data_IF_600872811332
#
_entry.id   IF_600872811332
#
_cell.length_a   1.000
_cell.length_b   1.000
_cell.length_c   1.000
_cell.angle_alpha   90.00
_cell.angle_beta   90.00
_cell.angle_gamma   90.00
#
_symmetry.space_group_name_H-M   'P 1'
#
loop_
_entity.id
_entity.type
_entity.pdbx_description
1 polymer ?
#
# COMPACT_ATOMS: atom_id res chain seq x y z
N UNK A 1 40.61 -20.64 51.76
CA UNK A 1 39.47 -19.70 51.38
C UNK A 1 39.58 -18.78 50.81
N UNK A 2 40.50 -17.70 50.35
CA UNK A 2 40.93 -16.88 49.19
C UNK A 2 40.74 -17.46 47.90
N UNK A 3 41.39 -18.66 47.87
CA UNK A 3 41.63 -19.25 46.41
C UNK A 3 40.30 -19.61 45.86
N UNK A 4 39.39 -20.45 46.28
CA UNK A 4 38.05 -20.70 46.23
C UNK A 4 36.98 -19.66 46.24
N UNK A 5 37.45 -18.49 46.66
CA UNK A 5 36.37 -17.35 46.73
C UNK A 5 36.75 -16.74 44.98
N UNK A 6 37.70 -16.86 44.90
CA UNK A 6 38.56 -16.05 43.48
C UNK A 6 38.19 -17.13 42.24
N UNK A 7 38.31 -18.41 42.40
CA UNK A 7 37.86 -19.48 41.52
C UNK A 7 36.11 -19.11 41.27
N UNK A 8 35.50 -19.16 42.66
CA UNK A 8 33.73 -18.69 42.53
C UNK A 8 33.26 -17.65 41.20
N UNK A 9 34.25 -16.53 42.06
CA UNK A 9 34.22 -14.99 41.20
C UNK A 9 34.28 -15.09 39.78
N UNK A 10 35.83 -15.47 39.85
CA UNK A 10 35.70 -16.06 37.62
C UNK A 10 35.34 -16.81 37.74
N UNK A 11 34.67 -17.34 37.48
CA UNK A 11 33.24 -18.78 37.01
C UNK A 11 31.98 -17.71 37.18
N UNK A 12 31.65 -16.87 38.08
CA UNK A 12 30.78 -16.37 38.06
C UNK A 12 30.56 -15.04 37.07
N UNK A 13 31.95 -14.54 36.75
CA UNK A 13 32.17 -13.18 35.64
C UNK A 13 32.46 -14.36 34.56
N UNK A 14 32.58 -15.45 34.51
CA UNK A 14 32.62 -15.97 33.02
C UNK A 14 31.05 -16.53 33.06
N UNK A 15 30.49 -16.40 33.32
CA UNK A 15 28.87 -16.94 33.26
C UNK A 15 28.00 -15.63 33.00
N UNK A 16 28.11 -14.58 33.30
CA UNK A 16 27.62 -13.17 33.43
C UNK A 16 28.41 -12.81 31.76
N UNK A 17 29.35 -13.16 31.55
CA UNK A 17 30.00 -13.04 30.22
C UNK A 17 29.52 -13.79 29.06
N UNK A 18 29.54 -14.83 29.50
CA UNK A 18 28.67 -15.89 28.51
C UNK A 18 26.56 -15.79 28.05
N UNK A 19 26.45 -15.38 29.46
CA UNK A 19 25.41 -14.79 29.31
C UNK A 19 24.89 -13.50 28.76
N UNK A 20 26.30 -12.71 28.59
CA UNK A 20 25.87 -11.48 27.87
C UNK A 20 26.02 -11.65 26.36
N UNK A 21 27.05 -12.55 25.40
CA UNK A 21 27.26 -12.78 24.81
C UNK A 21 26.36 -13.92 23.84
N UNK A 22 25.42 -14.20 25.06
CA UNK A 22 24.29 -15.61 24.11
C UNK A 22 23.23 -14.50 24.17
N UNK A 23 23.08 -13.60 25.30
CA UNK A 23 21.68 -12.72 24.83
C UNK A 23 20.82 -12.42 23.53
N UNK A 24 22.29 -11.39 22.91
CA UNK A 24 21.84 -11.09 21.73
C UNK A 24 21.74 -11.61 20.58
N UNK A 25 22.17 -13.08 20.30
CA UNK A 25 21.64 -14.29 19.75
C UNK A 25 20.59 -14.83 19.50
N UNK A 26 20.05 -15.34 21.07
CA UNK A 26 18.65 -15.72 21.57
C UNK A 26 17.78 -14.58 21.50
N UNK A 27 18.13 -13.40 22.01
CA UNK A 27 16.97 -12.21 21.63
C UNK A 27 16.78 -12.31 19.65
N UNK A 28 17.89 -12.03 18.84
CA UNK A 28 17.75 -12.09 17.06
C UNK A 28 17.02 -13.27 16.94
N UNK A 29 17.22 -14.50 17.33
CA UNK A 29 16.38 -15.40 17.05
C UNK A 29 15.07 -15.73 17.08
N UNK A 30 14.89 -15.21 18.23
CA UNK A 30 13.40 -15.16 18.79
C UNK A 30 12.55 -14.23 18.25
N UNK A 31 12.85 -13.02 17.69
CA UNK A 31 12.67 -11.73 16.77
C UNK A 31 12.07 -12.18 15.69
N UNK A 32 13.41 -12.91 14.92
CA UNK A 32 12.73 -13.45 13.74
C UNK A 32 12.28 -14.60 13.58
N UNK A 33 12.34 -15.67 14.56
CA UNK A 33 11.43 -17.00 14.43
C UNK A 33 10.21 -16.31 14.64
N UNK A 34 9.28 -15.86 15.97
CA UNK A 34 7.97 -15.27 16.46
C UNK A 34 7.50 -13.83 15.42
N UNK A 35 8.74 -13.49 14.70
CA UNK A 35 8.26 -12.16 13.72
C UNK A 35 7.67 -12.57 12.68
N UNK A 36 8.71 -13.68 12.10
CA UNK A 36 8.30 -13.73 10.33
C UNK A 36 6.68 -14.67 10.67
N UNK A 37 6.73 -15.72 11.94
CA UNK A 37 5.16 -16.45 11.99
C UNK A 37 3.89 -15.10 12.11
N UNK A 38 3.74 -14.10 13.09
CA UNK A 38 3.52 -12.96 13.16
C UNK A 38 3.05 -12.44 11.66
N UNK A 39 4.41 -11.97 10.67
CA UNK A 39 3.61 -11.31 9.53
C UNK A 39 3.55 -12.30 8.58
N UNK A 40 3.87 -13.72 8.91
CA UNK A 40 3.45 -14.28 7.42
C UNK A 40 4.68 -14.75 6.42
N UNK A 41 5.60 -14.08 6.65
CA UNK A 41 6.98 -14.19 5.73
C UNK A 41 8.22 -13.65 6.49
N UNK A 42 9.31 -14.05 5.51
CA UNK A 42 10.46 -13.93 7.04
C UNK A 42 11.24 -12.51 6.75
N UNK A 43 11.41 -12.77 8.68
CA UNK A 43 11.42 -11.51 9.58
C UNK A 43 12.88 -11.52 9.34
N UNK A 44 13.98 -11.07 9.28
CA UNK A 44 15.21 -10.96 9.36
C UNK A 44 16.02 -9.57 9.76
N UNK A 45 16.88 -10.10 10.83
CA UNK A 45 17.82 -8.26 11.29
C UNK A 45 18.79 -8.93 11.36
N UNK A 46 20.41 -7.67 10.91
CA UNK A 46 21.79 -8.12 11.22
C UNK A 46 21.80 -8.40 12.40
N UNK A 47 21.75 -7.65 13.49
CA UNK A 47 21.68 -7.39 14.84
C UNK A 47 20.85 -7.09 15.57
N UNK A 48 20.99 -7.95 16.46
CA UNK A 48 19.64 -7.36 18.25
C UNK A 48 20.70 -6.92 19.25
N UNK A 49 20.84 -5.61 19.81
CA UNK A 49 21.64 -5.57 20.82
C UNK A 49 20.63 -4.74 22.43
N UNK A 50 21.13 -5.82 23.30
CA UNK A 50 19.93 -5.71 24.37
C UNK A 50 21.25 -4.57 25.29
N UNK A 51 20.61 -3.35 25.92
CA UNK A 51 21.16 -3.08 27.15
C UNK A 51 20.85 -3.00 28.22
N UNK A 52 20.97 -3.29 29.29
CA UNK A 52 20.60 -2.99 30.84
C UNK A 52 20.16 -2.19 31.37
N UNK A 53 21.23 -1.30 31.33
CA UNK A 53 20.94 0.33 31.81
C UNK A 53 21.26 1.71 31.08
N UNK A 54 20.49 2.21 30.25
CA UNK A 54 19.12 2.28 29.85
C UNK A 54 18.64 0.74 29.50
N UNK A 55 17.76 0.10 30.17
CA UNK A 55 17.32 -1.29 29.57
C UNK A 55 16.25 -0.90 28.14
N UNK A 56 17.28 -0.92 26.63
CA UNK A 56 16.51 -0.62 25.65
C UNK A 56 16.91 -2.17 24.62
N UNK A 57 17.02 -2.32 23.60
CA UNK A 57 16.41 -3.15 23.05
C UNK A 57 16.81 -2.52 21.44
N UNK A 58 18.19 -2.92 21.12
CA UNK A 58 18.39 -2.34 19.17
C UNK A 58 19.03 -3.18 18.38
N UNK A 59 17.48 -3.08 16.95
CA UNK A 59 17.68 -3.71 16.05
C UNK A 59 18.51 -2.86 15.39
N UNK A 60 19.32 -4.04 14.41
CA UNK A 60 20.17 -2.93 13.07
C UNK A 60 19.21 -3.95 12.05
N UNK A 61 19.21 -2.62 10.75
CA UNK A 61 18.94 -3.67 9.72
C UNK A 61 17.39 -4.78 9.62
N UNK A 62 16.55 -4.32 10.23
CA UNK A 62 15.52 -4.96 9.86
C UNK A 62 14.70 -5.02 8.50
N UNK A 63 14.42 -5.94 8.30
CA UNK A 63 14.02 -6.53 6.94
C UNK A 63 12.72 -7.56 7.05
N UNK A 64 11.12 -7.27 6.36
CA UNK A 64 10.46 -7.68 6.36
C UNK A 64 10.20 -8.10 4.86
N UNK A 65 9.93 -9.48 4.81
CA UNK A 65 9.89 -9.67 3.24
C UNK A 65 8.50 -9.53 2.63
N UNK A 66 8.40 -9.69 1.27
CA UNK A 66 7.08 -8.89 0.48
C UNK A 66 6.59 -10.51 0.18
N UNK A 67 5.00 -10.53 1.16
CA UNK A 67 3.99 -11.79 0.98
C UNK A 67 4.23 -12.53 -0.61
N UNK A 68 4.21 -10.78 -1.74
CA UNK A 68 3.55 -11.23 -3.00
C UNK A 68 5.37 -11.41 -3.88
N UNK A 69 5.82 -10.79 -3.44
CA UNK A 69 7.21 -10.67 -4.54
C UNK A 69 8.53 -11.00 -3.24
N UNK A 70 8.79 -12.05 -3.12
CA UNK A 70 9.78 -12.25 -2.00
C UNK A 70 11.10 -11.77 -2.26
N UNK A 71 11.53 -11.25 -3.59
CA UNK A 71 12.20 -10.85 -4.33
C UNK A 71 12.67 -9.12 -3.18
N UNK A 72 11.56 -8.90 -2.77
CA UNK A 72 11.96 -7.51 -2.42
C UNK A 72 11.15 -7.30 -0.89
N UNK A 73 11.62 -5.81 -0.42
CA UNK A 73 11.08 -6.60 1.43
C UNK A 73 9.63 -5.17 1.44
N UNK A 74 8.89 -5.32 1.81
CA UNK A 74 7.56 -4.78 1.89
C UNK A 74 8.13 -3.68 2.88
N UNK A 75 9.03 -3.82 4.03
CA UNK A 75 9.45 -2.40 4.39
C UNK A 75 10.92 -2.73 5.18
N UNK A 76 12.01 -1.97 5.61
CA UNK A 76 13.56 -2.17 6.17
C UNK A 76 13.65 -0.61 6.63
N UNK A 77 14.05 -1.17 7.86
CA UNK A 77 15.25 -0.18 9.12
C UNK A 77 16.22 0.02 9.04
N UNK A 78 16.78 0.90 9.48
CA UNK A 78 17.69 0.51 9.42
C UNK A 78 18.37 0.54 10.91
N UNK A 79 17.55 1.38 11.42
CA UNK A 79 17.71 1.39 13.10
C UNK A 79 16.44 0.97 13.31
N UNK A 80 16.16 0.55 14.49
CA UNK A 80 14.52 0.17 15.68
C UNK A 80 15.46 -0.36 17.32
N UNK A 81 15.34 1.22 17.93
CA UNK A 81 15.59 1.47 19.16
C UNK A 81 14.48 2.00 19.90
N UNK A 82 13.84 0.64 21.33
CA UNK A 82 13.02 -0.25 22.16
C UNK A 82 13.52 0.02 23.17
N UNK A 83 13.15 1.21 24.12
CA UNK A 83 13.42 1.10 25.69
C UNK A 83 12.02 0.73 26.58
N UNK A 84 12.54 -0.50 26.83
CA UNK A 84 11.71 -1.23 27.42
C UNK A 84 11.31 -1.07 29.27
N UNK A 85 10.16 -1.41 29.24
CA UNK A 85 9.90 -1.27 30.83
C UNK A 85 9.53 -2.61 31.69
N UNK A 86 11.22 -2.85 32.30
CA UNK A 86 11.18 -4.75 32.47
C UNK A 86 10.10 -4.84 33.86
N UNK A 87 9.69 -3.84 34.61
CA UNK A 87 8.37 -4.28 36.09
C UNK A 87 7.12 -4.48 34.94
N UNK A 88 6.84 -4.77 33.91
CA UNK A 88 5.31 -4.76 33.69
C UNK A 88 5.74 -6.09 33.04
N UNK A 89 7.20 -6.64 32.41
CA UNK A 89 6.85 -7.94 31.82
C UNK A 89 6.55 -9.18 33.01
N UNK A 90 6.33 -8.65 33.65
CA UNK A 90 6.05 -9.76 35.68
C UNK A 90 4.47 -9.82 35.21
N UNK A 91 3.95 -8.60 34.81
CA UNK A 91 2.40 -8.91 34.52
C UNK A 91 2.53 -9.42 33.01
N UNK A 92 3.35 -10.03 32.14
CA UNK A 92 3.03 -10.26 30.89
C UNK A 92 2.53 -9.09 29.76
N UNK A 93 2.49 -7.80 30.20
CA UNK A 93 2.71 -6.57 29.93
C UNK A 93 4.36 -6.42 28.84
N UNK A 94 4.32 -5.79 27.50
CA UNK A 94 5.46 -5.27 27.30
C UNK A 94 4.61 -4.07 26.89
N UNK A 95 5.44 -2.84 27.85
CA UNK A 95 5.30 -1.65 27.05
C UNK A 95 6.80 -1.04 26.92
N UNK A 96 6.45 -0.34 25.80
CA UNK A 96 7.53 0.56 25.23
C UNK A 96 7.35 1.53 24.98
N UNK A 97 8.17 2.65 26.11
CA UNK A 97 7.51 4.21 26.05
C UNK A 97 8.15 4.94 24.89
N UNK A 98 8.77 4.48 24.63
CA UNK A 98 9.23 5.56 22.75
C UNK A 98 10.16 5.00 22.40
N UNK A 99 9.61 3.84 21.41
CA UNK A 99 10.36 3.72 20.09
C UNK A 99 10.80 4.44 18.93
N UNK A 100 11.99 4.19 18.87
CA UNK A 100 12.53 5.06 17.29
C UNK A 100 12.76 4.24 16.25
N UNK A 101 12.30 4.66 15.00
CA UNK A 101 12.52 3.90 13.76
C UNK A 101 13.22 4.58 12.92
N UNK A 102 14.56 4.36 12.41
CA UNK A 102 15.49 5.39 11.62
C UNK A 102 15.39 4.45 10.14
N UNK A 103 15.77 5.30 9.24
CA UNK A 103 15.36 5.05 8.17
C UNK A 103 14.69 4.16 7.63
N UNK A 104 13.53 3.84 7.70
CA UNK A 104 12.46 3.62 6.89
C UNK A 104 12.34 3.66 5.84
N UNK A 105 12.60 2.58 4.63
CA UNK A 105 12.60 2.32 3.48
C UNK A 105 11.16 1.21 2.47
N UNK A 106 10.96 1.51 1.77
CA UNK A 106 10.02 0.70 1.28
C UNK A 106 10.12 -0.12 0.30
N UNK A 107 9.67 -1.40 -0.62
CA UNK A 107 9.94 -1.93 -1.64
C UNK A 107 11.31 -2.00 -2.35
N UNK A 108 12.60 -2.36 -1.03
CA UNK A 108 13.75 -2.32 -1.23
C UNK A 108 14.15 -3.71 -1.38
N UNK A 109 14.84 -4.09 -2.81
CA UNK A 109 15.60 -5.65 -3.11
C UNK A 109 16.23 -5.34 -1.84
N UNK A 110 16.09 -7.74 -2.28
CA UNK A 110 16.81 -8.09 -1.26
C UNK A 110 18.02 -9.31 -2.43
N UNK A 111 18.89 -9.41 -1.15
CA UNK A 111 20.07 -9.87 -1.62
C UNK A 111 20.03 -11.34 -2.22
N UNK A 112 18.69 -11.98 -1.70
CA UNK A 112 17.95 -13.45 -1.33
C UNK A 112 16.84 -13.23 -1.59
N UNK A 113 16.14 -14.30 -2.13
CA UNK A 113 14.18 -14.16 -1.86
C UNK A 113 14.30 -15.02 -0.67
N UNK A 114 13.48 -13.47 0.11
CA UNK A 114 12.62 -14.52 1.54
C UNK A 114 12.11 -15.57 1.43
N UNK A 115 12.31 -16.41 2.39
CA UNK A 115 11.12 -17.56 2.48
C UNK A 115 9.52 -16.96 3.09
N UNK A 116 8.41 -17.57 2.60
CA UNK A 116 7.03 -17.85 3.04
C UNK A 116 6.58 -18.69 3.97
N UNK A 117 6.09 -17.77 4.89
CA UNK A 117 5.17 -19.14 6.26
C UNK A 117 3.75 -19.03 4.98
N UNK A 118 3.49 -18.48 4.60
CA UNK A 118 2.01 -18.43 4.46
C UNK A 118 1.77 -18.49 2.53
N UNK A 119 1.44 -19.19 2.10
CA UNK A 119 1.29 -19.81 0.59
C UNK A 119 0.52 -18.87 0.05
N UNK A 120 0.29 -17.43 -0.65
CA UNK A 120 -0.25 -16.10 -1.66
C UNK A 120 -0.58 -17.38 -2.82
N UNK A 121 -2.02 -16.84 -2.62
CA UNK A 121 -2.57 -17.40 -4.31
C UNK A 121 -2.09 -16.80 -4.93
N UNK A 122 -1.61 -17.55 -6.19
CA UNK A 122 -1.52 -17.03 -7.66
C UNK A 122 -2.60 -16.48 -8.72
N UNK A 123 -2.20 -15.50 -9.25
CA UNK A 123 -3.28 -15.23 -10.21
C UNK A 123 -3.41 -16.30 -11.26
N UNK A 124 -4.64 -16.84 -11.30
CA UNK A 124 -4.66 -17.96 -12.48
C UNK A 124 -4.94 -17.58 -13.72
N UNK A 125 -4.93 -17.90 -15.02
CA UNK A 125 -5.13 -17.81 -16.10
C UNK A 125 -6.51 -17.40 -16.39
N UNK A 126 -7.30 -18.19 -15.15
CA UNK A 126 -8.79 -18.32 -15.45
C UNK A 126 -9.07 -16.76 -14.87
N UNK A 127 -8.45 -15.65 -14.46
CA UNK A 127 -8.33 -14.50 -13.79
C UNK A 127 -8.10 -13.15 -14.99
N UNK A 128 -7.26 -14.23 -15.88
CA UNK A 128 -6.71 -13.13 -17.02
C UNK A 128 -8.17 -13.03 -18.19
N UNK A 129 -8.70 -14.47 -18.34
CA UNK A 129 -9.36 -14.59 -19.10
C UNK A 129 -11.31 -14.00 -18.92
N UNK A 130 -11.26 -13.74 -17.53
CA UNK A 130 -12.43 -13.20 -17.22
C UNK A 130 -12.11 -11.49 -17.23
N UNK A 131 -10.72 -10.98 -17.41
CA UNK A 131 -10.99 -9.74 -17.65
C UNK A 131 -10.75 -8.87 -19.14
N UNK A 132 -10.10 -9.82 -20.01
CA UNK A 132 -10.85 -10.14 -21.52
C UNK A 132 -11.77 -9.81 -21.75
N UNK A 133 -13.46 -10.71 -20.87
CA UNK A 133 -14.34 -10.88 -21.57
C UNK A 133 -14.49 -9.81 -20.73
N UNK A 134 -14.78 -9.19 -19.29
CA UNK A 134 -15.42 -7.90 -18.90
C UNK A 134 -14.83 -6.29 -19.69
N UNK A 135 -13.56 -6.50 -20.31
CA UNK A 135 -13.15 -5.12 -21.45
C UNK A 135 -14.31 -5.18 -22.27
N UNK A 136 -14.32 -6.41 -23.33
CA UNK A 136 -15.28 -6.95 -24.43
C UNK A 136 -16.59 -6.48 -23.80
N UNK A 137 -16.93 -6.86 -22.78
CA UNK A 137 -18.34 -6.58 -22.34
C UNK A 137 -18.40 -5.01 -22.27
N UNK A 138 -17.51 -4.15 -21.65
CA UNK A 138 -17.66 -2.95 -21.22
C UNK A 138 -17.61 -2.41 -22.88
N UNK A 139 -16.54 -2.26 -23.35
CA UNK A 139 -16.43 -1.75 -25.18
C UNK A 139 -17.91 -2.07 -25.69
N UNK A 140 -18.54 -3.04 -25.24
CA UNK A 140 -20.32 -3.40 -25.73
C UNK A 140 -21.05 -2.64 -25.27
N UNK A 141 -21.00 -2.74 -24.31
CA UNK A 141 -22.01 -1.75 -23.39
C UNK A 141 -22.16 -0.22 -23.91
N UNK A 142 -20.90 0.30 -23.97
CA UNK A 142 -20.43 1.53 -24.72
C UNK A 142 -20.72 1.76 -25.85
N UNK A 143 -20.34 1.17 -26.56
CA UNK A 143 -21.30 0.57 -28.25
C UNK A 143 -22.78 0.82 -27.85
N UNK A 144 -23.29 -0.06 -27.39
CA UNK A 144 -24.74 -0.01 -27.02
C UNK A 144 -25.62 1.21 -26.65
N UNK A 145 -24.65 1.81 -25.78
CA UNK A 145 -24.97 3.06 -25.44
C UNK A 145 -24.93 4.39 -26.33
N UNK A 146 -23.57 4.68 -26.79
CA UNK A 146 -23.59 5.14 -28.21
C UNK A 146 -24.38 5.49 -29.75
N UNK A 147 -25.41 4.10 -29.59
CA UNK A 147 -25.85 3.88 -30.65
C UNK A 147 -27.55 4.07 -30.34
N UNK A 148 -27.91 4.37 -29.21
CA UNK A 148 -28.85 5.05 -28.31
C UNK A 148 -29.05 6.49 -28.06
N UNK A 149 -28.89 7.61 -28.92
CA UNK A 149 -28.95 9.08 -28.63
C UNK A 149 -29.94 9.40 -27.59
N UNK A 150 -30.63 8.91 -27.07
CA UNK A 150 -31.78 9.76 -25.90
C UNK A 150 -31.05 9.38 -24.91
N UNK A 151 -30.51 10.70 -24.23
CA UNK A 151 -30.51 11.24 -23.21
C UNK A 151 -28.73 11.55 -22.84
N UNK A 152 -28.17 12.45 -22.26
CA UNK A 152 -27.07 12.69 -21.79
C UNK A 152 -26.92 12.37 -19.98
N UNK A 153 -27.70 11.80 -19.98
CA UNK A 153 -28.03 10.98 -18.53
C UNK A 153 -28.13 9.41 -18.50
N UNK A 154 -27.49 8.96 -19.52
CA UNK A 154 -27.39 7.51 -19.99
C UNK A 154 -25.82 7.13 -20.03
N UNK A 155 -25.31 8.19 -20.31
CA UNK A 155 -23.62 8.55 -20.30
C UNK A 155 -23.10 8.09 -18.90
N UNK A 156 -23.93 8.54 -17.80
CA UNK A 156 -23.78 8.40 -16.61
C UNK A 156 -23.89 6.70 -16.29
N UNK A 157 -24.80 6.29 -16.64
CA UNK A 157 -24.85 4.51 -16.67
C UNK A 157 -24.40 3.87 -16.94
N UNK A 158 -23.59 4.48 -18.31
CA UNK A 158 -22.62 2.83 -19.33
C UNK A 158 -21.48 2.97 -17.91
N UNK A 159 -20.80 3.60 -16.95
CA UNK A 159 -19.74 2.91 -16.23
C UNK A 159 -18.78 4.04 -16.74
N UNK A 160 -17.82 4.40 -16.19
CA UNK A 160 -16.36 5.16 -16.22
C UNK A 160 -15.65 4.37 -17.07
N UNK A 161 -15.30 4.57 -18.48
CA UNK A 161 -14.36 4.21 -19.83
C UNK A 161 -13.11 4.05 -18.21
N UNK A 162 -12.53 4.76 -18.04
CA UNK A 162 -11.28 4.63 -17.16
C UNK A 162 -11.46 3.68 -16.13
N UNK A 163 -12.95 2.99 -15.23
CA UNK A 163 -13.02 2.90 -14.47
C UNK A 163 -12.91 1.21 -14.61
N UNK A 164 -12.91 0.77 -16.04
CA UNK A 164 -13.11 -0.05 -16.91
C UNK A 164 -11.36 -0.01 -16.95
N UNK A 165 -10.70 0.01 -17.25
CA UNK A 165 -9.53 0.17 -18.08
C UNK A 165 -8.64 0.03 -16.20
N UNK A 166 -8.77 1.30 -15.57
CA UNK A 166 -7.78 0.92 -14.42
C UNK A 166 -8.65 0.18 -13.26
N UNK A 167 -9.57 -0.12 -13.08
CA UNK A 167 -10.33 -1.00 -12.07
C UNK A 167 -9.79 -2.02 -11.78
N UNK A 168 -9.12 -2.91 -12.21
CA UNK A 168 -8.39 -4.27 -11.89
C UNK A 168 -7.23 -3.50 -11.31
N UNK A 169 -6.28 -3.05 -11.68
CA UNK A 169 -5.05 -2.29 -10.63
C UNK A 169 -5.22 -1.50 -9.51
N UNK A 170 -6.82 -1.06 -9.67
CA UNK A 170 -6.82 -0.63 -8.19
C UNK A 170 -7.41 -1.54 -7.19
N UNK A 171 -8.41 -2.18 -7.34
CA UNK A 171 -8.47 -3.31 -6.40
C UNK A 171 -7.94 -3.53 -5.64
N UNK A 172 -6.23 -4.48 -6.18
CA UNK A 172 -4.90 -4.79 -5.02
C UNK A 172 -4.88 -3.89 -4.00
N UNK A 173 -4.68 -2.47 -4.38
CA UNK A 173 -4.16 -1.41 -3.38
C UNK A 173 -5.25 -1.15 -2.50
N UNK A 174 -6.65 -1.42 -2.69
CA UNK A 174 -7.60 -1.30 -1.49
C UNK A 174 -7.75 -2.33 -0.93
N UNK A 175 -7.43 -3.61 -1.02
CA UNK A 175 -7.27 -4.60 -0.41
C UNK A 175 -5.96 -4.37 0.30
N UNK A 176 -4.63 -4.15 0.15
CA UNK A 176 -3.80 -3.64 1.10
C UNK A 176 -3.91 -2.84 2.08
N UNK A 177 -5.00 -1.52 1.63
CA UNK A 177 -5.12 -0.54 2.43
C UNK A 177 -5.91 -1.17 3.56
N UNK A 178 -7.43 -1.76 2.79
CA UNK A 178 -8.06 -2.82 4.08
C UNK A 178 -7.65 -3.72 4.67
N UNK A 179 -6.17 -4.67 4.28
CA UNK A 179 -5.60 -5.23 5.35
C UNK A 179 -5.41 -4.38 6.87
N UNK A 180 -4.44 -3.89 5.89
CA UNK A 180 -3.51 -2.45 7.46
C UNK A 180 -4.58 -2.09 8.24
N UNK A 181 -6.13 -1.93 8.08
CA UNK A 181 -6.87 -1.05 8.62
C UNK A 181 -7.75 -2.61 9.63
N UNK A 182 -7.90 -3.63 9.21
CA UNK A 182 -7.86 -4.64 9.78
C UNK A 182 -7.26 -5.30 10.95
N UNK A 183 -7.67 -4.94 12.10
CA UNK A 183 -6.97 -5.48 13.39
C UNK A 183 -6.45 -6.63 13.66
N UNK A 184 -4.95 -6.81 14.12
CA UNK A 184 -4.40 -7.89 14.07
C UNK A 184 -5.61 -8.74 14.50
N UNK A 185 -5.38 -10.22 14.04
CA UNK A 185 -5.42 -11.46 14.64
C UNK A 185 -4.84 -11.86 15.87
N UNK A 186 -4.73 -11.93 16.70
CA UNK A 186 -4.21 -12.03 17.96
C UNK A 186 -3.06 -13.41 17.58
N UNK A 187 -1.65 -13.50 17.11
CA UNK A 187 -1.04 -14.39 16.93
C UNK A 187 0.29 -14.50 17.73
N UNK A 188 0.14 -13.78 18.91
CA UNK A 188 1.04 -14.04 19.93
C UNK A 188 -0.02 -14.52 21.08
N UNK A 189 0.48 -15.69 21.27
CA UNK A 189 0.12 -16.83 22.70
C UNK A 189 -0.92 -15.46 23.54
N UNK A 190 -1.92 -15.82 23.61
CA UNK A 190 -3.07 -15.52 24.71
C UNK A 190 -2.59 -14.38 25.78
N UNK A 191 -1.02 -14.80 25.92
CA UNK A 191 -0.87 -14.12 27.49
C UNK A 191 -0.23 -13.08 27.48
N UNK A 192 0.19 -12.37 26.19
CA UNK A 192 1.41 -11.30 26.57
C UNK A 192 0.45 -10.10 25.81
N UNK A 193 0.61 -9.07 26.66
CA UNK A 193 -0.12 -7.74 26.18
C UNK A 193 0.87 -6.72 25.32
N UNK A 194 1.11 -5.95 24.81
CA UNK A 194 2.03 -5.02 23.78
C UNK A 194 1.37 -3.24 23.63
N UNK A 195 2.16 -2.61 24.22
CA UNK A 195 2.24 -1.25 24.13
C UNK A 195 2.86 -0.58 23.33
N UNK A 196 2.90 0.06 22.62
CA UNK A 196 3.65 0.89 21.94
C UNK A 196 3.27 2.23 21.88
N UNK A 197 3.20 3.04 23.23
CA UNK A 197 3.04 4.20 23.84
C UNK A 197 3.56 5.21 22.80
N UNK A 198 4.77 5.60 22.37
CA UNK A 198 5.02 6.66 21.19
C UNK A 198 6.29 5.92 20.54
N UNK A 199 6.00 6.54 19.02
CA UNK A 199 6.79 5.95 17.82
C UNK A 199 7.08 7.07 17.19
N UNK A 200 8.44 7.34 16.97
CA UNK A 200 9.19 8.53 16.35
C UNK A 200 9.47 7.84 15.02
N UNK A 201 9.21 7.68 13.58
CA UNK A 201 9.23 7.76 12.47
C UNK A 201 9.93 8.58 11.19
N UNK A 202 11.31 7.81 11.04
CA UNK A 202 12.07 8.85 9.90
C UNK A 202 12.16 7.73 8.68
N UNK A 203 11.96 8.23 7.40
CA UNK A 203 12.42 7.28 6.47
C UNK A 203 12.21 7.88 5.15
N UNK A 204 12.07 7.24 3.95
CA UNK A 204 11.49 7.21 2.65
C UNK A 204 11.13 6.91 1.85
N UNK A 205 9.98 7.71 1.00
CA UNK A 205 9.26 6.94 0.21
C UNK A 205 9.82 7.14 -0.83
N UNK A 206 9.72 5.64 -1.74
CA UNK A 206 10.63 5.93 -3.51
C UNK A 206 9.08 6.12 -3.96
N UNK A 207 9.41 6.95 -4.97
CA UNK A 207 8.53 7.40 -5.72
C UNK A 207 8.52 6.90 -7.38
N UNK A 208 9.76 6.48 -7.51
CA UNK A 208 10.32 6.49 -9.01
C UNK A 208 11.25 7.16 -9.74
N UNK A 209 11.25 8.15 -8.49
CA UNK A 209 11.86 9.87 -9.37
C UNK A 209 13.53 10.03 -8.31
N UNK A 210 12.77 10.85 -7.07
CA UNK A 210 13.44 11.16 -6.10
C UNK A 210 12.75 10.41 -4.90
N UNK A 211 13.48 10.33 -4.14
CA UNK A 211 12.86 9.40 -2.24
C UNK A 211 12.07 11.04 -1.48
N UNK A 212 10.89 10.52 -1.27
CA UNK A 212 10.70 11.36 -0.64
C UNK A 212 10.59 11.06 0.98
N UNK A 213 11.90 11.71 1.49
CA UNK A 213 12.03 11.80 2.90
C UNK A 213 10.78 12.36 4.15
N UNK A 214 10.43 11.47 5.11
CA UNK A 214 9.38 11.79 5.70
C UNK A 214 9.85 11.64 7.51
N UNK A 215 9.04 12.28 7.95
CA UNK A 215 8.96 11.92 9.70
C UNK A 215 7.77 11.86 9.92
N UNK A 216 7.72 11.33 11.05
CA UNK A 216 6.22 11.62 12.09
C UNK A 216 6.33 10.76 13.04
N UNK A 217 4.72 10.29 13.64
CA UNK A 217 4.65 10.19 14.83
C UNK A 217 3.44 9.12 15.18
N UNK A 218 3.57 7.90 15.59
CA UNK A 218 2.09 7.34 16.02
C UNK A 218 2.49 6.99 17.34
N UNK A 219 1.06 7.40 18.55
CA UNK A 219 0.69 7.09 19.50
C UNK A 219 -0.39 5.74 19.80
N UNK A 220 0.24 5.23 21.16
CA UNK A 220 -0.57 4.40 21.57
C UNK A 220 -1.05 2.90 20.86
N UNK A 221 0.12 2.61 19.52
CA UNK A 221 -0.45 1.15 18.75
C UNK A 221 -0.31 0.00 19.76
N UNK A 222 -1.45 -0.59 19.84
CA UNK A 222 -1.17 -2.09 20.34
C UNK A 222 -2.04 -3.04 19.41
N UNK A 223 -1.51 -4.25 19.42
CA UNK A 223 -2.61 -5.21 18.41
C UNK A 223 -4.00 -5.76 19.52
N UNK A 224 -3.65 -5.15 20.91
CA UNK A 224 -4.71 -5.39 21.49
C UNK A 224 -5.39 -3.77 22.03
N UNK A 225 -5.73 -3.47 21.59
CA UNK A 225 -6.27 -2.05 22.14
C UNK A 225 -6.93 -2.31 23.21
N UNK A 226 -7.75 -3.27 23.20
CA UNK A 226 -9.31 -3.35 24.23
C UNK A 226 -8.57 -3.19 25.31
N UNK A 227 -7.69 -3.90 25.63
CA UNK A 227 -7.21 -4.22 26.50
C UNK A 227 -6.74 -3.11 27.88
N UNK A 228 -6.13 -2.40 26.82
CA UNK A 228 -5.58 -0.67 27.52
C UNK A 228 -6.36 -0.03 27.66
N UNK A 229 -7.57 0.08 26.83
CA UNK A 229 -8.52 1.56 26.10
C UNK A 229 -8.10 2.41 25.37
N UNK A 230 -6.82 1.77 24.64
CA UNK A 230 -6.52 2.99 24.05
C UNK A 230 -6.95 2.88 22.43
N UNK A 231 -6.16 4.38 21.76
CA UNK A 231 -6.62 4.88 20.69
C UNK A 231 -5.73 5.16 20.11
N UNK A 232 -5.22 4.10 18.96
CA UNK A 232 -3.98 4.91 17.83
C UNK A 232 -4.15 5.93 17.36
N UNK A 233 -2.94 6.50 17.32
CA UNK A 233 -3.36 8.12 16.34
C UNK A 233 -1.88 8.35 15.65
N UNK A 234 -1.36 8.24 14.17
CA UNK A 234 -0.56 8.90 13.88
C UNK A 234 -0.56 10.31 13.24
N UNK A 235 0.40 10.65 12.91
CA UNK A 235 1.12 11.94 11.93
C UNK A 235 2.49 11.56 11.25
N UNK A 236 2.42 12.03 9.68
CA UNK A 236 3.53 11.48 9.13
C UNK A 236 3.20 12.67 8.11
N UNK A 237 4.67 13.58 7.82
CA UNK A 237 4.84 14.57 7.50
C UNK A 237 6.32 14.77 6.27
N UNK A 238 6.11 14.81 4.73
CA UNK A 238 7.40 14.95 4.40
C UNK A 238 8.40 15.98 4.95
N UNK A 239 9.63 15.94 4.88
CA UNK A 239 10.78 16.44 5.18
C UNK A 239 10.60 17.48 4.18
N UNK A 240 10.69 19.05 4.03
CA UNK A 240 10.67 19.87 3.09
C UNK A 240 11.95 19.57 2.13
N UNK A 241 11.73 18.63 0.93
CA UNK A 241 12.31 18.54 -0.30
C UNK A 241 11.70 19.38 -1.27
N UNK A 242 12.25 19.92 -1.94
CA UNK A 242 12.07 20.93 -3.20
C UNK A 242 10.84 19.82 -4.05
N UNK A 243 10.59 18.80 -3.93
CA UNK A 243 9.88 18.01 -4.75
C UNK A 243 8.57 17.21 -4.50
N UNK A 244 7.94 17.50 -3.66
CA UNK A 244 6.11 17.43 -3.31
C UNK A 244 6.23 17.46 -1.95
N UNK A 245 4.88 17.50 -1.02
CA UNK A 245 4.48 17.24 0.17
C UNK A 245 3.88 16.30 0.52
N UNK A 246 4.18 15.47 1.08
CA UNK A 246 2.94 14.20 1.95
C UNK A 246 2.75 14.73 3.44
N UNK A 247 1.53 15.12 3.66
CA UNK A 247 1.16 14.89 4.89
C UNK A 247 0.11 13.82 5.03
N UNK A 248 0.05 12.93 6.08
CA UNK A 248 -1.23 12.06 6.59
C UNK A 248 -1.42 11.95 7.92
N UNK A 249 -2.52 11.51 8.06
CA UNK A 249 -2.84 11.60 9.92
C UNK A 249 -3.87 10.37 9.89
N UNK A 250 -4.09 9.53 11.20
CA UNK A 250 -5.08 9.75 11.36
C UNK A 250 -5.42 8.37 12.97
N UNK A 251 -6.73 8.03 13.02
CA UNK A 251 -7.26 7.70 14.20
C UNK A 251 -7.56 6.51 13.87
N UNK A 252 -7.21 5.17 14.66
CA UNK A 252 -7.41 3.93 14.78
C UNK A 252 -8.07 3.40 16.03
N UNK A 253 -9.17 3.58 16.25
CA UNK A 253 -10.23 2.91 17.49
C UNK A 253 -10.78 1.51 17.40
N UNK A 254 -9.63 0.47 17.61
CA UNK A 254 -10.22 -1.11 17.22
C UNK A 254 -10.65 -1.55 19.12
N UNK A 255 -11.26 -0.67 20.15
CA UNK A 255 -11.63 -1.08 21.29
C UNK A 255 -12.83 -2.42 21.14
N UNK A 256 -13.64 -1.39 20.75
CA UNK A 256 -15.03 -2.12 20.44
C UNK A 256 -15.01 -2.86 19.55
N UNK A 257 -15.91 -1.91 18.63
CA UNK A 257 -16.01 -1.71 16.39
C UNK A 257 -15.00 -1.03 15.76
N UNK A 258 -14.52 -1.77 14.68
CA UNK A 258 -13.40 -1.23 14.13
C UNK A 258 -14.25 0.07 13.33
N UNK A 259 -13.45 0.92 14.00
CA UNK A 259 -13.49 3.02 13.70
C UNK A 259 -12.14 3.46 13.40
N UNK A 260 -11.84 3.88 12.22
CA UNK A 260 -10.87 4.20 11.45
C UNK A 260 -11.36 5.82 10.69
N UNK A 261 -10.24 6.85 11.06
CA UNK A 261 -10.30 7.83 10.09
C UNK A 261 -8.84 8.52 9.36
N UNK A 262 -8.57 8.60 8.36
CA UNK A 262 -7.29 8.58 7.60
C UNK A 262 -7.61 9.60 7.05
N UNK A 263 -7.06 10.88 6.63
CA UNK A 263 -6.57 11.42 5.70
C UNK A 263 -5.16 11.68 5.22
N UNK A 264 -4.78 11.79 3.82
CA UNK A 264 -3.88 12.52 3.19
C UNK A 264 -4.06 13.28 2.08
N UNK A 265 -2.82 13.99 2.27
CA UNK A 265 -2.44 15.04 1.00
C UNK A 265 -1.12 14.60 0.61
N UNK A 266 -0.81 14.47 -0.37
CA UNK A 266 0.22 14.32 -1.51
C UNK A 266 -0.06 15.65 -2.32
N UNK A 267 1.34 16.63 -2.18
CA UNK A 267 1.09 17.73 -3.29
C UNK A 267 1.95 18.37 -4.21
N UNK A 268 2.46 18.05 -5.58
CA UNK A 268 3.42 18.37 -6.57
C UNK A 268 4.36 17.28 -6.37
N UNK A 269 4.11 16.08 -6.33
CA UNK A 269 4.67 14.64 -6.45
C UNK A 269 5.22 14.35 -7.92
N UNK A 270 6.50 14.12 -7.98
CA UNK A 270 7.29 13.87 -9.16
C UNK A 270 6.29 12.08 -9.72
N UNK A 271 5.90 12.03 -10.35
CA UNK A 271 5.89 10.56 -10.71
C UNK A 271 6.25 10.01 -11.89
N UNK A 272 6.92 9.24 -12.21
CA UNK A 272 7.68 8.25 -13.40
C UNK A 272 7.47 7.08 -13.55
N UNK A 273 7.18 6.49 -14.53
CA UNK A 273 7.15 5.20 -14.48
C UNK A 273 6.56 4.17 -14.13
N UNK A 274 5.19 4.79 -13.58
CA UNK A 274 4.04 4.36 -12.87
C UNK A 274 2.72 3.59 -13.64
N UNK A 275 2.70 2.42 -13.58
CA UNK A 275 1.71 2.02 -13.99
C UNK A 275 0.30 1.79 -13.74
N UNK A 276 -0.75 2.38 -14.58
CA UNK A 276 -1.99 2.71 -14.05
C UNK A 276 -2.98 1.40 -14.92
N UNK A 277 -2.41 0.78 -16.01
CA UNK A 277 -3.57 -0.81 -16.13
C UNK A 277 -2.68 -1.32 -17.09
N UNK A 278 -2.37 -2.69 -16.81
CA UNK A 278 -1.91 -3.58 -17.90
C UNK A 278 -2.67 -5.06 -18.39
N UNK A 279 -3.11 -4.73 -19.51
CA UNK A 279 -4.04 -6.22 -20.19
C UNK A 279 -2.84 -6.61 -21.29
N UNK A 280 -2.84 -7.53 -22.16
CA UNK A 280 -2.33 -8.32 -22.78
C UNK A 280 -2.86 -7.15 -24.42
N UNK A 281 -3.64 -6.58 -24.36
CA UNK A 281 -4.18 -5.25 -25.27
C UNK A 281 -4.02 -4.84 -25.27
N UNK A 282 -3.69 -3.77 -24.13
CA UNK A 282 -3.74 -2.67 -23.42
C UNK A 282 -2.93 -2.66 -22.36
N UNK A 283 -1.86 -1.87 -22.24
CA UNK A 283 -1.28 -1.40 -21.40
C UNK A 283 -1.18 0.42 -21.25
N UNK A 284 -0.62 0.83 -20.01
CA UNK A 284 -1.13 2.10 -19.54
C UNK A 284 -0.18 2.39 -18.54
N UNK A 285 0.97 3.20 -19.31
CA UNK A 285 1.58 3.72 -17.56
C UNK A 285 1.48 5.12 -17.47
N UNK A 286 1.23 6.01 -16.89
CA UNK A 286 2.55 7.40 -16.64
C UNK A 286 3.85 7.05 -16.77
N UNK A 287 4.44 7.66 -17.93
CA UNK A 287 6.13 7.87 -18.05
C UNK A 287 6.15 8.36 -17.49
N UNK A 288 6.08 10.29 -17.45
CA UNK A 288 6.26 10.99 -16.54
C UNK A 288 4.74 11.95 -15.98
N UNK A 289 4.79 12.29 -14.73
CA UNK A 289 3.66 13.59 -14.07
C UNK A 289 3.82 14.45 -13.25
N UNK A 290 3.58 15.62 -12.69
CA UNK A 290 3.11 15.77 -11.20
C UNK A 290 1.99 15.57 -10.91
N UNK A 291 2.12 14.71 -9.67
CA UNK A 291 0.50 14.34 -8.66
C UNK A 291 0.03 15.28 -7.86
N UNK A 292 -1.21 15.89 -7.38
CA UNK A 292 -1.56 15.83 -6.49
C UNK A 292 -2.91 14.97 -5.81
N UNK A 293 -3.00 14.64 -4.74
CA UNK A 293 -3.89 13.02 -4.49
C UNK A 293 -4.24 13.78 -3.12
N UNK A 294 -5.33 13.79 -3.10
CA UNK A 294 -5.95 14.30 -1.56
C UNK A 294 -7.14 12.91 -1.20
N UNK A 295 -7.21 12.22 -0.12
CA UNK A 295 -7.79 11.58 0.07
C UNK A 295 -8.40 11.08 1.54
N UNK A 296 -9.56 10.62 1.98
CA UNK A 296 -10.35 10.40 3.28
C UNK A 296 -10.67 8.82 3.12
N UNK A 297 -10.14 8.29 4.45
CA UNK A 297 -10.58 6.55 4.36
C UNK A 297 -11.16 6.73 5.80
N UNK A 298 -12.64 6.60 5.65
CA UNK A 298 -13.41 6.01 7.25
C UNK A 298 -13.83 4.60 6.92
N UNK A 299 -13.60 3.88 8.26
CA UNK A 299 -13.94 2.58 8.48
C UNK A 299 -15.14 2.77 9.82
N UNK A 300 -16.21 2.25 9.87
CA UNK A 300 -17.20 2.03 10.77
C UNK A 300 -17.80 0.68 10.55
N UNK A 301 -17.38 -0.14 11.79
CA UNK A 301 -17.45 -1.60 11.88
C UNK A 301 -17.11 -2.55 10.84
N UNK A 302 -17.65 -2.57 9.60
CA UNK A 302 -17.63 -3.34 8.91
C UNK A 302 -17.75 -2.55 7.35
N UNK A 303 -18.19 -1.70 7.49
CA UNK A 303 -18.51 0.05 6.54
C UNK A 303 -16.81 0.60 5.97
N UNK A 304 -16.58 0.60 4.98
CA UNK A 304 -15.72 1.59 4.64
C UNK A 304 -16.02 2.38 3.67
N UNK A 305 -15.77 3.70 3.90
CA UNK A 305 -15.54 4.93 3.11
C UNK A 305 -14.70 5.73 2.76
N UNK A 306 -14.12 5.04 1.24
CA UNK A 306 -12.81 5.86 0.77
C UNK A 306 -13.29 6.52 -0.08
N UNK A 307 -12.88 7.66 -0.61
CA UNK A 307 -12.71 8.92 -1.78
C UNK A 307 -11.40 9.22 -1.36
N UNK A 308 -10.65 9.64 -2.96
CA UNK A 308 -9.72 9.52 -3.60
C UNK A 308 -9.80 10.76 -4.64
N UNK A 309 -8.95 11.95 -4.78
CA UNK A 309 -9.19 12.84 -5.46
C UNK A 309 -7.70 12.64 -6.16
N UNK A 310 -7.27 12.71 -7.36
CA UNK A 310 -5.91 12.73 -8.04
C UNK A 310 -5.52 13.58 -9.39
N UNK A 311 -5.32 15.00 -8.96
CA UNK A 311 -4.86 15.81 -10.37
C UNK A 311 -3.33 15.48 -10.66
N UNK A 312 -3.71 15.09 -12.04
CA UNK A 312 -2.35 14.65 -12.36
C UNK A 312 -2.02 16.35 -13.76
N UNK A 313 -0.86 16.59 -13.85
CA UNK A 313 -0.26 17.95 -14.59
C UNK A 313 0.84 17.20 -14.95
N UNK A 314 0.93 17.96 -16.46
CA UNK A 314 2.69 17.42 -17.13
C UNK A 314 2.72 16.11 -17.34
N UNK A 315 1.19 15.57 -17.68
CA UNK A 315 1.15 13.93 -17.59
C UNK A 315 1.55 13.29 -19.35
N UNK A 316 2.69 12.85 -19.30
CA UNK A 316 3.28 11.56 -20.90
C UNK A 316 2.81 10.55 -20.24
N UNK A 317 1.16 10.07 -20.75
CA UNK A 317 1.28 8.93 -20.81
C UNK A 317 1.55 7.73 -21.78
N UNK A 318 2.21 6.35 -21.55
CA UNK A 318 2.67 5.28 -22.50
C UNK A 318 2.03 4.56 -22.56
N UNK A 319 1.36 4.47 -23.74
CA UNK A 319 0.29 3.35 -24.54
C UNK A 319 0.82 2.31 -25.06
N UNK A 320 0.54 1.31 -25.26
CA UNK A 320 0.89 0.41 -25.86
C UNK A 320 -0.50 -0.61 -26.07
N UNK A 321 -0.65 -1.05 -27.33
CA UNK A 321 -2.21 -1.71 -27.50
C UNK A 321 -1.63 -2.38 -28.71
N UNK A 322 -2.56 -3.75 -28.85
CA UNK A 322 -2.71 -3.99 -29.85
C UNK A 322 -3.26 -3.24 -31.18
N UNK A 323 -3.47 -4.12 -32.65
CA UNK A 323 -4.08 -3.22 -33.76
C UNK A 323 -5.31 -3.21 -33.99
N UNK A 324 -6.18 -3.37 -32.87
CA UNK A 324 -7.54 -3.03 -32.41
C UNK A 324 -7.98 -1.92 -32.84
N UNK A 325 -8.86 -1.31 -33.60
CA UNK A 325 -9.23 -0.05 -33.75
C UNK A 325 -9.77 1.20 -33.10
N UNK A 326 -10.56 0.26 -32.25
CA UNK A 326 -10.83 1.05 -30.70
C UNK A 326 -9.66 1.21 -29.71
N UNK A 327 -8.79 0.05 -29.64
CA UNK A 327 -7.95 0.11 -28.48
C UNK A 327 -6.92 1.32 -28.87
N UNK A 328 -6.56 1.31 -30.59
CA UNK A 328 -5.79 2.73 -31.20
C UNK A 328 -6.22 3.60 -31.03
N UNK A 329 -8.05 4.14 -31.11
CA UNK A 329 -8.57 5.47 -30.29
C UNK A 329 -8.12 5.88 -29.58
N UNK A 330 -8.43 4.99 -27.79
CA UNK A 330 -7.91 4.88 -26.84
C UNK A 330 -6.93 5.24 -26.85
N UNK A 331 -5.69 4.86 -27.32
CA UNK A 331 -4.47 5.32 -27.19
C UNK A 331 -4.12 6.72 -27.99
N UNK A 332 -4.40 6.83 -28.90
CA UNK A 332 -4.71 8.49 -29.53
C UNK A 332 -5.00 9.68 -28.48
N UNK A 333 -5.91 9.26 -28.14
CA UNK A 333 -6.65 10.11 -26.85
C UNK A 333 -5.48 10.25 -25.73
N UNK A 334 -5.03 9.12 -25.19
CA UNK A 334 -4.57 8.97 -23.98
C UNK A 334 -3.14 9.48 -24.03
N UNK A 335 -1.98 9.24 -25.13
CA UNK A 335 -1.04 9.87 -25.64
C UNK A 335 -0.75 11.60 -25.56
N UNK A 336 -1.62 12.09 -26.18
CA UNK A 336 -2.59 13.72 -26.39
C UNK A 336 -2.72 14.31 -24.83
N UNK A 337 -3.15 13.59 -23.63
CA UNK A 337 -3.74 14.03 -22.52
C UNK A 337 -1.95 14.98 -21.47
N UNK A 338 -1.94 15.67 -21.16
CA UNK A 338 -1.11 16.30 -20.55
C UNK A 338 -1.69 16.73 -19.12
N UNK A 339 -3.13 16.31 -18.81
CA UNK A 339 -3.49 16.56 -17.84
C UNK A 339 -4.38 16.04 -17.53
N UNK A 340 -5.03 15.33 -16.70
CA UNK A 340 -6.36 14.60 -15.99
C UNK A 340 -6.54 14.74 -14.56
N UNK A 341 -7.70 14.18 -14.08
CA UNK A 341 -8.21 13.72 -13.07
C UNK A 341 -8.68 12.25 -12.42
N UNK A 342 -8.66 12.10 -11.54
CA UNK A 342 -8.97 10.53 -11.24
C UNK A 342 -9.90 10.97 -10.25
N UNK A 343 -11.11 10.51 -9.83
CA UNK A 343 -12.11 10.27 -9.05
C UNK A 343 -12.45 8.87 -8.02
N UNK A 344 -11.76 8.26 -7.24
CA UNK A 344 -12.11 6.72 -6.27
C UNK A 344 -12.48 7.32 -5.43
N UNK A 345 -13.71 6.21 -5.48
CA UNK A 345 -14.93 5.75 -4.13
C UNK A 345 -14.40 4.56 -3.76
N UNK A 346 -14.44 3.99 -3.16
CA UNK A 346 -14.40 3.06 -2.00
C UNK A 346 -15.86 2.87 -0.87
N UNK A 347 -17.39 2.32 -1.44
CA UNK A 347 -18.18 2.18 -0.12
C UNK A 347 -18.42 0.65 -0.20
N UNK A 348 -18.99 0.58 1.44
CA UNK A 348 -19.97 -0.38 1.40
C UNK A 348 -19.14 -1.27 1.97
N UNK A 349 -19.20 -2.91 2.45
CA UNK A 349 -18.80 -3.84 3.02
C UNK A 349 -17.23 -3.66 2.59
N UNK A 350 -16.58 -3.86 4.06
CA UNK A 350 -14.75 -3.31 3.97
C UNK A 350 -14.48 -5.17 3.16
N UNK A 351 -14.95 -6.16 3.01
CA UNK A 351 -14.67 -7.18 2.44
C UNK A 351 -15.33 -7.20 0.79
N UNK A 352 -16.14 -6.51 1.00
CA UNK A 352 -16.70 -6.49 -0.71
C UNK A 352 -17.14 -5.03 -1.00
N UNK A 353 -16.20 -4.18 -1.34
CA UNK A 353 -16.63 -2.79 -1.80
C UNK A 353 -17.00 -2.65 -2.69
N UNK A 354 -17.86 -1.78 -3.02
CA UNK A 354 -18.10 -1.25 -4.57
C UNK A 354 -16.99 0.18 -4.64
N UNK A 355 -16.32 -0.14 -6.03
CA UNK A 355 -15.43 0.92 -6.45
C UNK A 355 -16.16 1.38 -7.61
N UNK A 356 -16.12 2.83 -7.61
CA UNK A 356 -16.47 3.68 -8.61
C UNK A 356 -14.92 4.80 -8.92
N UNK A 357 -14.64 4.35 -10.28
CA UNK A 357 -13.85 5.42 -10.55
C UNK A 357 -14.11 6.11 -11.92
N UNK A 358 -14.32 7.74 -11.75
CA UNK A 358 -14.47 8.59 -12.68
C UNK A 358 -13.15 9.42 -12.95
N UNK A 359 -13.08 9.62 -14.52
CA UNK A 359 -11.79 10.50 -14.72
C UNK A 359 -12.16 11.72 -15.24
N UNK A 360 -11.53 12.78 -15.65
CA UNK A 360 -11.65 14.06 -16.69
C UNK A 360 -11.30 13.31 -18.30
N UNK A 361 -10.79 11.87 -18.32
CA UNK A 361 -10.52 11.31 -19.44
C UNK A 361 -11.71 10.55 -19.81
N UNK A 362 -12.83 10.40 -19.62
CA UNK A 362 -13.95 9.51 -19.65
C UNK A 362 -14.40 10.46 -21.27
N UNK A 363 -15.00 11.48 -21.13
CA UNK A 363 -15.65 12.33 -21.91
C UNK A 363 -14.89 12.38 -23.25
N UNK A 364 -13.34 12.27 -23.10
CA UNK A 364 -13.04 12.82 -24.89
C UNK A 364 -12.47 11.21 -25.18
N UNK A 365 -12.37 10.56 -24.30
CA UNK A 365 -12.24 8.92 -24.53
C UNK A 365 -13.82 8.68 -25.12
N UNK A 366 -14.92 8.89 -24.84
CA UNK A 366 -16.49 8.38 -25.45
C UNK A 366 -16.58 9.56 -26.72
N UNK A 367 -16.35 10.54 -26.61
CA UNK A 367 -16.16 11.40 -27.84
C UNK A 367 -15.32 11.06 -29.09
N UNK A 368 -14.28 10.44 -28.91
CA UNK A 368 -13.12 9.90 -29.77
C UNK A 368 -13.53 8.23 -30.39
N UNK A 369 -14.51 7.28 -29.59
CA UNK A 369 -14.74 7.18 -29.69
C UNK A 369 -16.31 6.43 -30.51
N UNK A 370 -17.13 7.29 -30.00
CA UNK A 370 -18.32 7.59 -30.93
C UNK A 370 -17.74 8.13 -32.50
N UNK A 371 -16.57 8.88 -32.46
CA UNK A 371 -16.44 9.39 -33.79
C UNK A 371 -15.88 8.42 -34.85
N UNK A 372 -15.36 7.24 -34.24
CA UNK A 372 -14.60 5.97 -34.95
C UNK A 372 -15.94 5.46 -35.62
N UNK A 373 -17.16 5.37 -34.51
CA UNK A 373 -18.41 4.58 -34.69
C UNK A 373 -19.28 5.42 -35.99
N UNK A 374 -19.21 6.34 -35.63
CA UNK A 374 -19.70 7.28 -37.40
C UNK A 374 -19.00 7.20 -38.69
N UNK A 375 -17.65 6.66 -38.35
CA UNK A 375 -17.18 6.73 -39.47
C UNK A 375 -17.37 5.58 -40.20
N UNK A 376 -17.15 4.28 -39.30
CA UNK A 376 -17.25 2.95 -39.93
C UNK A 376 -18.90 2.98 -40.36
N UNK A 377 -19.78 4.23 -39.69
CA UNK A 377 -20.77 3.66 -40.24
C UNK A 377 -21.50 4.03 -41.86
N UNK A 378 -20.41 5.44 -41.98
CA UNK A 378 -20.41 6.38 -42.88
C UNK A 378 -19.23 5.20 -43.91
N UNK A 379 -18.75 4.45 -43.72
CA UNK A 379 -17.69 3.74 -44.72
C UNK A 379 -18.79 2.37 -45.61
N UNK A 380 -19.48 2.07 -44.66
CA UNK A 380 -20.30 0.76 -44.28
C UNK A 380 -21.51 0.92 -45.85
N UNK A 381 -22.11 2.26 -45.43
CA UNK A 381 -22.98 3.22 -46.59
C UNK A 381 -22.53 3.92 -47.86
N UNK A 382 -21.50 3.38 -48.71
CA UNK A 382 -21.05 4.27 -49.69
C UNK A 382 -22.65 4.99 -50.27
N UNK A 383 -22.59 6.36 -50.46
CA UNK A 383 -23.54 6.99 -51.35
C UNK A 383 -23.58 6.17 -52.47
N UNK A 384 -24.86 5.50 -52.38
CA UNK A 384 -25.67 5.04 -53.80
C UNK A 384 -25.43 6.55 -54.97
N UNK A 385 -24.21 6.59 -55.76
CA UNK A 385 -24.18 7.36 -57.02
C UNK A 385 -25.05 7.36 -57.94
N UNK A 386 -26.52 7.62 -57.32
CA UNK A 386 -27.61 7.42 -58.13
C UNK A 386 -27.29 8.29 -59.56
N UNK A 387 -26.55 7.73 -60.76
CA UNK A 387 -26.67 7.89 -61.75
C UNK A 387 -27.73 8.35 -62.23
N UNK A 388 -28.37 9.60 -62.56
CA UNK A 388 -29.40 9.69 -63.83
C UNK A 388 -28.30 10.25 -65.14
#
# INVERSE_FOLDING_TARGET
MQRWLKILLSLALLIVVAYWLLIDIAIKTLIEGEGSNAVGAQLSIDAATFHLFPTTLTLRNLQVTDTRAPSLNTMQAETVSLPLQLSELFDKQLIVTAMQIHGLRFNQPRAQPGALTSTAPSVTDAARAQRHQQLREALQRIDAALANPLTAADTQAAGSITGVLLGDTLKPLLAQIVALLTPPQNSLGNDWHILLQHIDVDGQLDLGTQPLSFTGTVENLSPQPQHFDTVTRFNLISTANQTGQLTTSGVLDFRKLANASVRFDLSALPVRDMPLGSDSDLTISIGQAVADVQGLLSLTGNQIDLNVLAHFRDAALRVITSDEPELQTIAAVLKNTTAFDLNLQANGDVQNPVLKLNSSLDQPLAAALLRLQQQRQQSAFPASSGGF
#
